data_IF_613854871853
#
_entry.id   IF_613854871853
#
_cell.length_a   1.000
_cell.length_b   1.000
_cell.length_c   1.000
_cell.angle_alpha   90.00
_cell.angle_beta   90.00
_cell.angle_gamma   90.00
#
_symmetry.space_group_name_H-M   'P 1'
#
loop_
_entity.id
_entity.type
_entity.pdbx_description
1 polymer ?
#
# COMPACT_ATOMS: atom_id res chain seq x y z
N UNK A 1 -10.15 19.00 -26.20
CA UNK A 1 -11.26 18.66 -25.88
C UNK A 1 -11.99 17.50 -25.01
N UNK A 2 -11.66 17.38 -24.16
CA UNK A 2 -12.39 16.15 -23.28
C UNK A 2 -13.05 16.12 -22.41
N UNK A 3 -14.60 15.66 -22.99
CA UNK A 3 -15.77 16.09 -22.14
C UNK A 3 -16.06 15.29 -20.68
N UNK A 4 -15.71 15.54 -19.50
CA UNK A 4 -15.91 14.81 -18.85
C UNK A 4 -17.13 14.12 -18.62
N UNK A 5 -17.83 12.80 -18.72
CA UNK A 5 -19.09 12.33 -18.59
C UNK A 5 -19.35 12.25 -16.99
N UNK A 6 -20.19 12.87 -16.51
CA UNK A 6 -20.70 13.19 -14.86
C UNK A 6 -20.85 11.77 -14.51
N UNK A 7 -20.14 11.22 -13.57
CA UNK A 7 -20.19 9.76 -13.32
C UNK A 7 -21.29 10.07 -11.90
N UNK A 8 -22.17 9.28 -11.91
CA UNK A 8 -23.34 9.37 -10.96
C UNK A 8 -22.74 9.73 -9.56
N UNK A 9 -23.49 10.31 -8.60
CA UNK A 9 -22.80 10.55 -7.37
C UNK A 9 -22.90 9.37 -6.35
N UNK A 10 -22.87 8.11 -6.29
CA UNK A 10 -22.67 6.96 -5.84
C UNK A 10 -21.93 5.83 -6.01
N UNK A 11 -21.43 5.98 -7.42
CA UNK A 11 -20.24 5.48 -8.14
C UNK A 11 -19.00 6.52 -7.33
N UNK A 12 -18.79 7.94 -6.89
CA UNK A 12 -17.80 8.50 -6.25
C UNK A 12 -17.22 7.95 -4.90
N UNK A 13 -18.72 7.51 -4.09
CA UNK A 13 -18.55 7.76 -2.55
C UNK A 13 -17.71 6.47 -2.08
N UNK A 14 -16.96 5.41 -3.16
CA UNK A 14 -15.93 4.41 -2.79
C UNK A 14 -14.94 4.50 -3.23
N UNK A 15 -14.52 5.98 -4.15
CA UNK A 15 -12.95 5.64 -4.60
C UNK A 15 -12.30 6.99 -5.03
N UNK A 16 -11.09 7.16 -4.25
CA UNK A 16 -10.48 8.63 -4.52
C UNK A 16 -9.26 8.83 -5.27
N UNK A 17 -9.32 9.52 -6.53
CA UNK A 17 -8.24 9.79 -7.29
C UNK A 17 -7.50 10.16 -6.42
N UNK A 18 -6.08 9.93 -7.24
CA UNK A 18 -4.71 10.30 -6.63
C UNK A 18 -4.06 10.73 -7.96
N UNK A 19 -4.10 12.30 -8.15
CA UNK A 19 -3.32 12.86 -9.12
C UNK A 19 -1.35 12.93 -8.66
N UNK A 20 -1.11 12.58 -10.13
CA UNK A 20 0.53 13.15 -9.90
C UNK A 20 0.70 14.38 -10.94
N UNK A 21 1.90 15.13 -10.06
CA UNK A 21 1.90 16.29 -10.90
C UNK A 21 3.24 16.08 -10.94
N UNK A 22 4.40 16.80 -11.77
CA UNK A 22 5.47 16.63 -11.95
C UNK A 22 6.06 17.92 -13.04
N UNK A 23 7.58 18.33 -12.43
CA UNK A 23 8.25 19.04 -13.57
C UNK A 23 9.05 18.37 -14.20
N UNK A 24 9.55 17.65 -13.52
CA UNK A 24 10.75 16.65 -14.32
C UNK A 24 10.19 15.30 -14.10
N UNK A 25 10.53 13.93 -14.93
CA UNK A 25 10.04 12.71 -14.48
C UNK A 25 10.57 12.05 -13.41
N UNK A 26 9.71 12.29 -12.77
CA UNK A 26 10.10 11.78 -10.85
C UNK A 26 10.60 10.05 -11.00
N UNK A 27 11.29 9.56 -9.85
CA UNK A 27 11.66 8.47 -9.45
C UNK A 27 9.86 7.45 -9.71
N UNK A 28 10.44 6.67 -10.59
CA UNK A 28 9.44 5.37 -10.00
C UNK A 28 9.69 3.82 -9.93
N UNK A 29 9.08 3.75 -8.63
CA UNK A 29 10.08 2.41 -8.34
C UNK A 29 8.17 1.30 -8.32
N UNK A 30 8.35 0.96 -9.31
CA UNK A 30 7.02 -0.24 -9.40
C UNK A 30 7.03 -0.88 -8.38
N UNK A 31 6.22 -1.43 -7.61
CA UNK A 31 5.78 -2.12 -6.84
C UNK A 31 4.59 -3.56 -7.12
N UNK A 32 5.76 -4.43 -7.46
CA UNK A 32 5.35 -5.75 -8.38
C UNK A 32 4.11 -6.57 -6.97
N UNK A 33 2.97 -6.61 -7.15
CA UNK A 33 2.08 -7.70 -7.19
C UNK A 33 1.69 -9.31 -7.06
N UNK A 34 1.49 -9.91 -6.05
CA UNK A 34 1.06 -11.12 -6.46
C UNK A 34 -0.14 -11.17 -7.52
N UNK A 35 -0.08 -11.64 -8.67
CA UNK A 35 -0.71 -12.42 -9.33
C UNK A 35 -1.78 -13.19 -8.89
N UNK A 36 -3.38 -12.67 -8.89
CA UNK A 36 -4.57 -13.15 -8.62
C UNK A 36 -4.83 -14.43 -9.42
N UNK A 37 -4.39 -15.57 -9.19
CA UNK A 37 -4.72 -17.06 -9.90
C UNK A 37 -6.24 -16.91 -10.08
N UNK A 38 -6.33 -17.22 -11.56
CA UNK A 38 -8.05 -17.52 -12.12
C UNK A 38 -7.75 -18.77 -10.99
N UNK A 39 -9.86 -19.39 -11.35
CA UNK A 39 -9.61 -20.91 -10.96
C UNK A 39 -9.18 -21.64 -11.67
N UNK A 40 -9.14 -21.57 -13.25
CA UNK A 40 -8.44 -22.18 -14.17
C UNK A 40 -6.34 -22.92 -13.90
N UNK A 41 -5.90 -21.53 -13.11
CA UNK A 41 -4.75 -21.78 -12.73
C UNK A 41 -4.40 -22.49 -11.19
N UNK A 42 -5.45 -22.33 -10.49
CA UNK A 42 -5.78 -23.09 -9.14
C UNK A 42 -5.92 -24.50 -9.03
N UNK A 43 -6.78 -24.79 -10.52
CA UNK A 43 -7.20 -26.41 -11.04
C UNK A 43 -5.71 -26.80 -11.25
N UNK A 44 -5.20 -26.30 -11.85
CA UNK A 44 -3.90 -27.02 -12.65
C UNK A 44 -2.74 -27.13 -11.45
N UNK A 45 -2.96 -26.47 -10.36
CA UNK A 45 -1.82 -26.40 -9.56
C UNK A 45 -2.30 -27.45 -8.40
N UNK A 46 -3.25 -27.84 -7.99
CA UNK A 46 -3.85 -28.87 -7.24
C UNK A 46 -4.15 -30.06 -7.97
N UNK A 47 -4.30 -29.91 -9.45
CA UNK A 47 -3.86 -31.19 -10.09
C UNK A 47 -2.48 -32.02 -10.26
N UNK A 48 -1.54 -30.76 -10.03
CA UNK A 48 0.01 -31.32 -10.03
C UNK A 48 0.36 -31.57 -8.74
N UNK A 49 -0.15 -31.38 -7.84
CA UNK A 49 -0.28 -31.41 -6.66
C UNK A 49 -0.84 -33.03 -5.53
N UNK A 50 -2.12 -33.56 -6.95
CA UNK A 50 -2.44 -35.07 -6.20
C UNK A 50 -1.76 -35.66 -7.36
N UNK A 51 -1.12 -35.59 -8.29
CA UNK A 51 -0.35 -36.53 -9.28
C UNK A 51 0.91 -37.01 -8.75
N UNK A 52 1.18 -36.21 -7.61
CA UNK A 52 2.74 -36.28 -7.18
C UNK A 52 2.23 -37.25 -5.41
N UNK A 53 1.01 -37.40 -5.12
CA UNK A 53 0.37 -37.95 -4.20
C UNK A 53 0.77 -39.51 -3.97
N UNK A 54 1.00 -40.13 -5.39
CA UNK A 54 1.19 -41.64 -5.32
C UNK A 54 2.73 -42.05 -5.44
N UNK A 55 3.56 -41.43 -5.30
CA UNK A 55 4.64 -42.11 -4.86
C UNK A 55 5.10 -41.80 -3.11
N UNK A 56 5.52 -42.44 -2.51
CA UNK A 56 6.07 -42.57 -1.20
C UNK A 56 6.95 -41.38 -0.70
N UNK A 57 5.98 -39.87 -0.28
CA UNK A 57 6.91 -38.91 0.44
C UNK A 57 6.53 -39.13 1.71
N UNK A 58 6.71 -40.17 2.64
CA UNK A 58 5.87 -40.46 3.59
C UNK A 58 7.32 -39.80 5.25
N UNK A 59 9.02 -39.28 4.42
CA UNK A 59 9.97 -38.44 5.25
C UNK A 59 10.70 -37.04 5.20
N UNK A 60 9.75 -36.19 4.33
CA UNK A 60 10.11 -34.48 4.61
C UNK A 60 9.14 -33.74 4.69
N UNK A 61 7.79 -34.20 5.29
CA UNK A 61 6.92 -33.15 5.54
C UNK A 61 7.14 -32.34 6.68
N UNK A 62 8.24 -31.83 7.08
CA UNK A 62 8.71 -31.32 8.54
C UNK A 62 9.32 -30.14 7.71
N UNK A 63 9.76 -29.68 7.24
CA UNK A 63 9.59 -28.44 6.12
C UNK A 63 8.99 -27.90 5.32
N UNK A 64 7.92 -26.93 5.89
CA UNK A 64 6.91 -25.99 4.88
C UNK A 64 8.02 -24.80 4.70
N UNK A 65 8.51 -24.70 3.23
CA UNK A 65 9.45 -24.29 2.72
C UNK A 65 8.23 -22.77 2.69
N UNK A 66 8.50 -21.57 3.50
CA UNK A 66 7.44 -20.35 2.98
C UNK A 66 7.52 -20.28 1.85
N UNK A 67 6.61 -20.14 1.24
CA UNK A 67 6.01 -20.06 -0.16
C UNK A 67 6.79 -18.69 -0.78
N UNK A 68 7.77 -18.65 -1.71
CA UNK A 68 8.07 -17.25 -1.55
C UNK A 68 7.84 -17.45 -3.50
N UNK A 69 7.02 -16.39 -3.59
CA UNK A 69 6.83 -16.06 -4.86
C UNK A 69 7.80 -15.90 -6.19
N UNK A 70 7.76 -17.02 -7.47
CA UNK A 70 8.54 -16.15 -8.43
C UNK A 70 8.12 -15.24 -9.17
N UNK A 71 9.49 -14.66 -9.81
CA UNK A 71 8.52 -13.51 -10.47
C UNK A 71 7.56 -13.46 -11.42
N UNK A 72 7.72 -14.46 -12.25
CA UNK A 72 6.30 -15.01 -12.96
C UNK A 72 5.27 -14.84 -12.41
N UNK A 73 5.00 -14.76 -11.15
CA UNK A 73 3.63 -14.81 -10.19
C UNK A 73 3.24 -13.57 -10.02
N UNK A 74 4.38 -12.68 -10.15
CA UNK A 74 3.96 -11.34 -10.32
C UNK A 74 3.91 -10.69 -11.04
N UNK A 75 2.88 -9.47 -10.95
CA UNK A 75 2.32 -8.76 -11.99
C UNK A 75 2.90 -7.19 -11.60
N UNK A 76 2.68 -6.26 -12.73
CA UNK A 76 2.82 -4.86 -12.56
C UNK A 76 1.72 -4.55 -11.72
N UNK A 77 1.82 -3.09 -11.18
CA UNK A 77 0.61 -2.79 -10.28
C UNK A 77 -0.13 -2.45 -11.27
N UNK A 78 -1.66 -2.58 -10.41
CA UNK A 78 -2.67 -1.61 -11.78
C UNK A 78 -2.74 -0.56 -11.18
N UNK A 79 -3.76 0.34 -11.86
CA UNK A 79 -4.07 1.40 -11.98
C UNK A 79 -5.23 1.40 -10.35
N UNK A 80 -6.08 0.72 -10.67
CA UNK A 80 -7.39 0.87 -9.26
C UNK A 80 -6.23 -0.01 -8.39
N UNK A 81 -6.56 0.01 -6.50
CA UNK A 81 -5.55 -0.14 -5.61
C UNK A 81 -7.01 -0.08 -4.43
N UNK A 82 -6.59 -1.15 -3.84
CA UNK A 82 -7.68 -1.27 -2.82
C UNK A 82 -6.77 -1.40 -1.29
N UNK A 83 -7.08 -0.27 -0.34
CA UNK A 83 -6.89 -0.26 0.84
C UNK A 83 -7.65 0.10 2.27
N UNK A 84 -7.39 -0.99 3.14
CA UNK A 84 -8.22 -0.84 4.12
C UNK A 84 -8.81 0.37 4.82
N UNK A 85 -10.18 0.77 5.01
CA UNK A 85 -10.68 1.95 5.71
C UNK A 85 -10.03 1.88 6.81
N UNK A 86 -9.95 3.02 7.46
CA UNK A 86 -9.47 3.35 8.86
C UNK A 86 -10.32 3.11 9.71
N UNK A 87 -11.27 2.11 11.09
CA UNK A 87 -11.94 1.96 11.62
C UNK A 87 -12.48 3.57 12.60
N UNK A 88 -13.35 3.74 12.91
CA UNK A 88 -14.04 5.08 13.51
C UNK A 88 -13.78 5.31 14.70
N UNK A 89 -13.61 3.76 15.48
CA UNK A 89 -12.92 4.27 16.45
C UNK A 89 -11.17 4.46 16.92
N UNK A 90 -10.80 4.03 15.48
CA UNK A 90 -9.53 4.31 15.30
C UNK A 90 -8.96 5.71 15.00
N UNK A 91 -9.84 6.37 14.40
CA UNK A 91 -9.85 7.59 13.98
C UNK A 91 -9.29 8.59 14.26
N UNK A 92 -8.05 9.43 14.15
CA UNK A 92 -7.51 10.40 15.01
C UNK A 92 -7.72 11.79 14.30
N UNK A 93 -8.12 11.91 13.05
CA UNK A 93 -8.29 13.47 11.98
C UNK A 93 -9.54 12.61 11.08
N UNK A 94 -10.94 13.58 11.07
CA UNK A 94 -11.72 13.13 10.29
C UNK A 94 -11.57 12.62 8.53
N UNK A 95 -10.79 12.92 8.22
CA UNK A 95 -10.00 13.21 7.03
C UNK A 95 -9.06 11.73 6.58
N UNK A 96 -8.66 11.09 7.80
CA UNK A 96 -7.58 10.48 8.17
C UNK A 96 -6.89 9.23 6.62
N UNK A 97 -6.08 9.48 6.54
CA UNK A 97 -5.44 8.23 5.50
C UNK A 97 -4.95 6.98 6.24
N UNK A 98 -5.29 5.99 5.93
CA UNK A 98 -4.43 4.81 5.70
C UNK A 98 -3.23 4.88 5.82
N UNK A 99 -2.08 3.76 6.79
CA UNK A 99 -0.77 4.42 6.55
C UNK A 99 -0.29 3.87 5.53
N UNK A 100 -1.02 2.65 5.07
CA UNK A 100 -0.27 1.60 3.80
C UNK A 100 -0.94 1.86 2.50
N UNK A 101 -1.52 3.11 2.41
CA UNK A 101 -1.80 3.78 1.37
C UNK A 101 -0.79 4.82 1.29
N UNK A 102 -0.30 5.69 1.85
CA UNK A 102 1.22 6.59 2.38
C UNK A 102 2.08 5.84 2.14
N UNK A 103 2.70 4.89 2.75
CA UNK A 103 3.68 4.05 2.41
C UNK A 103 4.05 3.12 0.67
N UNK A 104 2.55 3.14 0.13
CA UNK A 104 2.75 2.80 -1.01
C UNK A 104 3.40 3.83 -2.10
N UNK A 105 2.64 5.01 -1.60
CA UNK A 105 3.09 6.09 -2.35
C UNK A 105 4.28 6.74 -2.50
N UNK A 106 4.78 6.58 -1.09
CA UNK A 106 6.18 6.73 -0.87
C UNK A 106 7.32 5.97 -1.44
N UNK A 107 6.67 4.47 -1.11
CA UNK A 107 7.58 3.70 -2.24
C UNK A 107 8.02 3.93 -3.31
N UNK A 108 6.80 4.26 -4.08
CA UNK A 108 6.67 4.34 -5.07
C UNK A 108 7.36 5.78 -5.72
N UNK A 109 7.43 6.86 -5.34
CA UNK A 109 7.73 7.71 -5.73
C UNK A 109 9.09 8.37 -4.76
N UNK A 110 9.75 7.91 -4.09
CA UNK A 110 11.13 8.19 -3.52
C UNK A 110 12.11 6.81 -3.39
N UNK A 111 13.13 7.44 -3.00
CA UNK A 111 14.02 6.26 -2.40
C UNK A 111 14.09 7.02 -0.49
N UNK A 112 14.90 5.40 -0.07
CA UNK A 112 15.20 5.65 1.20
C UNK A 112 16.32 7.40 1.20
N UNK A 113 16.11 7.80 2.46
CA UNK A 113 17.10 9.03 2.69
C UNK A 113 16.26 10.29 2.16
N UNK A 114 14.95 9.88 1.18
CA UNK A 114 14.38 11.52 0.26
C UNK A 114 13.97 12.10 1.45
N UNK A 115 13.12 13.23 1.09
CA UNK A 115 12.79 14.20 2.37
C UNK A 115 11.07 14.28 1.40
N UNK A 116 10.07 13.64 2.48
CA UNK A 116 8.59 14.02 1.66
C UNK A 116 8.34 15.15 2.73
N UNK A 117 7.98 15.62 1.78
CA UNK A 117 6.85 17.44 2.53
C UNK A 117 5.01 16.77 2.34
N UNK A 118 4.44 17.08 4.00
CA UNK A 118 3.14 17.12 3.82
C UNK A 118 2.52 18.60 4.26
N UNK A 119 2.17 19.13 3.87
CA UNK A 119 2.07 20.28 3.82
C UNK A 119 0.45 20.53 4.96
N UNK A 120 -0.17 19.82 4.96
CA UNK A 120 -2.01 19.26 5.52
C UNK A 120 -2.17 18.11 6.41
N UNK A 121 -0.62 17.50 7.06
CA UNK A 121 -0.37 16.50 7.59
C UNK A 121 -1.71 15.79 8.63
N UNK A 122 -2.49 16.57 8.92
CA UNK A 122 -3.62 15.97 10.08
C UNK A 122 -2.91 15.48 10.85
N UNK A 123 -3.38 13.66 11.03
CA UNK A 123 -2.87 13.38 11.85
C UNK A 123 -1.80 12.96 11.88
N UNK A 124 -0.87 13.21 10.68
CA UNK A 124 0.35 12.30 10.60
C UNK A 124 0.75 11.26 9.80
N UNK A 125 -0.25 10.82 9.37
CA UNK A 125 -0.23 9.36 8.62
C UNK A 125 1.34 9.20 7.78
N UNK A 126 1.35 10.71 6.77
CA UNK A 126 2.41 10.34 5.66
C UNK A 126 3.82 10.72 6.79
N UNK A 127 3.77 11.14 7.97
CA UNK A 127 5.18 10.97 8.73
C UNK A 127 4.97 9.65 9.07
N UNK A 128 4.17 9.36 9.86
CA UNK A 128 4.46 7.66 10.25
C UNK A 128 4.97 6.28 9.13
N UNK A 129 4.57 6.49 7.95
CA UNK A 129 5.04 5.99 6.82
C UNK A 129 6.31 6.61 6.48
N UNK A 130 6.44 7.58 6.58
CA UNK A 130 7.83 8.05 5.85
C UNK A 130 8.91 7.51 6.90
N UNK A 131 8.90 7.38 8.45
CA UNK A 131 9.69 6.74 9.56
C UNK A 131 9.79 5.14 9.43
N UNK A 132 8.53 4.49 9.11
CA UNK A 132 9.23 3.23 8.60
C UNK A 132 9.61 2.90 7.97
N UNK A 133 9.36 3.66 6.61
CA UNK A 133 10.60 3.68 5.33
C UNK A 133 11.59 3.70 5.41
N UNK A 134 12.41 4.65 6.68
CA UNK A 134 13.71 5.33 6.77
C UNK A 134 13.35 6.49 5.50
N UNK A 135 12.09 7.59 5.28
CA UNK A 135 12.07 8.46 4.28
C UNK A 135 12.62 9.94 5.98
N UNK A 136 12.91 11.14 5.65
CA UNK A 136 12.85 12.00 5.50
C UNK A 136 11.65 12.74 5.96
N UNK A 137 10.97 13.25 6.76
CA UNK A 137 9.43 13.80 6.73
C UNK A 137 9.79 15.23 7.24
N UNK A 138 8.75 16.28 6.47
CA UNK A 138 8.76 17.77 7.03
C UNK A 138 7.03 17.45 7.09
N UNK A 139 6.23 17.92 8.26
CA UNK A 139 4.68 18.00 8.53
C UNK A 139 4.95 19.59 8.65
N UNK A 140 3.42 19.84 7.67
CA UNK A 140 3.00 21.36 8.53
C UNK A 140 1.77 21.02 8.83
N UNK A 141 1.09 21.15 10.23
CA UNK A 141 -0.44 21.32 10.32
C UNK A 141 -0.86 22.86 11.22
N UNK A 142 -1.74 23.45 10.47
CA UNK A 142 -2.39 24.34 11.28
C UNK A 142 -3.02 24.43 12.56
N UNK A 143 -3.81 23.21 12.54
CA UNK A 143 -4.40 23.00 13.84
C UNK A 143 -3.50 22.34 14.97
N UNK A 144 -3.00 23.15 16.05
CA UNK A 144 -2.13 22.67 16.97
C UNK A 144 -2.87 21.46 18.00
N UNK A 145 -3.80 21.43 18.04
CA UNK A 145 -4.70 19.53 18.09
C UNK A 145 -3.80 18.67 17.56
N UNK A 146 -4.41 18.71 16.14
CA UNK A 146 -3.32 17.66 15.00
C UNK A 146 -1.97 17.20 14.84
N UNK A 147 -1.78 18.98 14.93
CA UNK A 147 0.03 18.84 14.97
C UNK A 147 0.60 18.01 16.90
N UNK A 148 -0.24 18.09 17.70
CA UNK A 148 0.20 17.57 18.69
C UNK A 148 0.10 15.73 18.84
N UNK A 149 -1.04 15.61 18.13
CA UNK A 149 -1.61 14.25 17.48
C UNK A 149 -0.65 13.40 17.03
N UNK A 150 -0.08 14.58 16.04
CA UNK A 150 0.83 13.89 14.71
C UNK A 150 2.45 13.50 15.06
N UNK A 151 2.79 14.80 16.16
CA UNK A 151 4.15 14.24 16.55
C UNK A 151 4.15 13.42 17.60
N UNK A 152 3.21 12.98 18.44
CA UNK A 152 2.78 11.56 19.34
C UNK A 152 3.28 10.72 18.30
N UNK A 153 2.35 10.36 17.55
CA UNK A 153 2.36 9.33 16.52
C UNK A 153 3.46 8.56 15.60
N UNK A 154 4.12 10.30 15.04
CA UNK A 154 5.83 9.94 14.83
C UNK A 154 6.73 9.50 15.43
N UNK A 155 6.36 10.15 16.95
CA UNK A 155 7.77 9.66 18.01
C UNK A 155 7.62 8.28 18.35
N UNK A 156 6.41 8.14 18.68
CA UNK A 156 5.74 6.64 19.53
C UNK A 156 6.21 5.57 18.88
N UNK A 157 6.89 5.95 17.56
CA UNK A 157 7.53 4.55 16.79
C UNK A 157 9.16 4.13 16.65
N UNK A 158 9.65 5.33 17.97
CA UNK A 158 10.82 5.15 18.27
C UNK A 158 10.88 4.43 19.70
N UNK A 159 10.11 3.77 19.99
CA UNK A 159 10.05 2.86 21.15
C UNK A 159 10.29 1.36 21.27
#
# INVERSE_FOLDING_TARGET
MYQLVPVTKEILKGIEIISVFYKKQPIYNFIKELRLMNDKSKKRMNYSFSTLKGKNVLQNSLKKKRYVPTDKQLSYPKSVKFFKSISNNCRKHPTQKPIELCEYLIKTYTNENDTVLDFTMGSGSTGVACKNLNRKFIGIEKDKKYFNIAKERIELILC
#
